data_IF_013855619912
#
_entry.id   IF_013855619912
#
_cell.length_a   1.000
_cell.length_b   1.000
_cell.length_c   1.000
_cell.angle_alpha   90.00
_cell.angle_beta   90.00
_cell.angle_gamma   90.00
#
_symmetry.space_group_name_H-M   'P 1'
#
loop_
_entity.id
_entity.type
_entity.pdbx_description
1 polymer ?
#
# COMPACT_ATOMS: atom_id res chain seq x y z
N UNK A 1 9.93 -1.85 5.73
CA UNK A 1 9.05 -2.54 5.67
C UNK A 1 8.67 -3.58 6.22
N UNK A 2 8.63 -3.83 7.35
CA UNK A 2 8.41 -5.17 7.84
C UNK A 2 7.47 -5.14 8.97
N UNK A 3 6.36 -4.43 9.01
CA UNK A 3 4.92 -4.57 9.19
C UNK A 3 4.27 -4.95 8.15
N UNK A 4 3.62 -5.95 8.42
CA UNK A 4 2.32 -6.61 7.80
C UNK A 4 0.77 -5.83 7.93
N UNK A 5 -0.25 -6.21 7.01
CA UNK A 5 -1.08 -5.24 7.95
C UNK A 5 -2.09 -6.10 6.46
N UNK A 6 -3.00 -6.90 7.17
CA UNK A 6 -4.25 -8.30 6.60
C UNK A 6 -3.24 -8.84 5.63
N UNK A 7 -1.60 -9.41 6.15
CA UNK A 7 -0.87 -10.19 5.49
C UNK A 7 -0.46 -9.63 4.19
N UNK A 8 -0.80 -8.00 3.93
CA UNK A 8 0.08 -7.06 3.22
C UNK A 8 1.51 -6.73 3.54
N UNK A 9 2.23 -6.67 2.78
CA UNK A 9 3.44 -5.74 3.40
C UNK A 9 3.18 -4.37 2.36
N UNK A 10 3.76 -3.09 3.26
CA UNK A 10 3.54 -1.89 2.73
C UNK A 10 2.04 -1.10 2.72
N UNK A 11 1.00 -2.24 3.13
CA UNK A 11 -0.66 -1.82 3.08
C UNK A 11 -0.76 -0.19 4.40
N UNK A 12 0.05 -0.58 5.19
CA UNK A 12 0.40 0.37 6.58
C UNK A 12 0.94 1.68 6.14
N UNK A 13 2.12 1.32 5.23
CA UNK A 13 2.57 2.45 5.21
C UNK A 13 1.79 3.34 3.70
N UNK A 14 1.23 3.15 3.04
CA UNK A 14 0.12 3.26 2.41
C UNK A 14 -1.08 4.07 2.84
N UNK A 15 -1.67 3.43 3.70
CA UNK A 15 -2.67 3.98 4.80
C UNK A 15 -1.71 5.69 5.15
N UNK A 16 -0.91 5.47 5.84
CA UNK A 16 -0.37 6.31 6.44
C UNK A 16 0.05 7.57 5.86
N UNK A 17 0.43 7.41 4.25
CA UNK A 17 0.56 8.20 2.98
C UNK A 17 -0.42 9.09 2.97
N UNK A 18 -1.35 8.13 2.30
CA UNK A 18 -2.66 8.45 1.92
C UNK A 18 -3.57 9.96 3.29
N UNK A 19 -3.37 9.48 4.35
CA UNK A 19 -3.89 10.35 5.24
C UNK A 19 -2.48 11.66 5.82
N UNK A 20 -1.73 11.51 5.43
CA UNK A 20 -0.96 12.56 5.19
C UNK A 20 -1.47 13.56 4.10
N UNK A 21 -1.34 12.95 3.21
CA UNK A 21 -1.72 13.99 1.92
C UNK A 21 -3.28 14.62 2.22
N UNK A 22 -4.02 13.66 2.62
CA UNK A 22 -5.55 14.48 2.79
C UNK A 22 -5.13 15.48 4.05
N UNK A 23 -4.56 15.24 4.92
CA UNK A 23 -3.82 16.55 6.10
C UNK A 23 -3.18 17.69 5.82
N UNK A 24 -2.62 17.37 4.26
CA UNK A 24 -1.34 18.11 3.88
C UNK A 24 -0.37 18.39 4.80
N UNK A 25 0.24 17.27 5.23
CA UNK A 25 1.09 17.42 6.24
C UNK A 25 2.21 15.76 5.42
N UNK A 26 2.30 15.88 4.32
CA UNK A 26 2.73 14.60 3.58
C UNK A 26 4.60 14.80 3.52
N UNK A 27 4.61 16.19 3.18
CA UNK A 27 6.05 16.81 3.64
C UNK A 27 6.64 16.15 1.81
N UNK A 28 7.88 14.97 1.78
CA UNK A 28 8.63 14.68 0.80
C UNK A 28 7.94 13.26 0.42
N UNK A 29 6.86 12.97 1.05
CA UNK A 29 6.21 12.05 0.87
C UNK A 29 5.17 12.14 -0.99
N UNK A 30 5.15 11.02 -1.48
CA UNK A 30 4.45 11.54 -2.90
C UNK A 30 3.22 10.00 -2.26
N UNK A 31 2.08 10.23 -2.83
CA UNK A 31 0.95 9.32 -2.39
C UNK A 31 -0.41 9.83 -3.93
N UNK A 32 -0.86 8.71 -4.63
CA UNK A 32 0.00 7.76 -4.98
C UNK A 32 1.24 7.54 -5.93
N UNK A 33 2.59 6.32 -4.69
CA UNK A 33 3.39 6.37 -5.68
C UNK A 33 3.90 5.25 -6.51
N UNK A 34 4.81 4.44 -7.45
CA UNK A 34 5.12 3.44 -8.16
C UNK A 34 5.06 2.16 -7.20
N UNK A 35 5.31 2.38 -5.63
CA UNK A 35 4.77 0.98 -4.85
C UNK A 35 3.57 0.73 -4.21
N UNK A 36 2.46 2.27 -3.81
CA UNK A 36 0.97 2.08 -3.60
C UNK A 36 0.31 1.58 -5.08
N UNK A 37 0.98 2.16 -5.91
CA UNK A 37 -0.03 1.57 -7.22
C UNK A 37 0.40 -0.11 -7.36
N UNK A 38 1.01 -0.60 -6.91
CA UNK A 38 1.58 -2.16 -7.35
C UNK A 38 0.70 -2.89 -6.39
N UNK A 39 0.54 -2.30 -5.11
CA UNK A 39 -0.43 -3.08 -4.39
C UNK A 39 -2.06 -2.81 -4.30
N UNK A 40 -2.59 -1.57 -4.70
CA UNK A 40 -3.65 -1.14 -5.77
C UNK A 40 -3.87 -2.54 -6.59
N UNK A 41 -2.81 -2.70 -7.42
CA UNK A 41 -3.19 -3.53 -8.83
C UNK A 41 -3.32 -4.64 -8.59
N UNK A 42 -2.47 -5.52 -7.43
CA UNK A 42 -2.47 -7.04 -7.19
C UNK A 42 -3.61 -7.06 -6.08
N UNK A 43 -4.34 -6.12 -5.01
CA UNK A 43 -5.39 -6.35 -4.58
C UNK A 43 -6.56 -5.38 -5.27
N UNK A 44 -6.63 -5.31 -6.43
CA UNK A 44 -7.80 -5.08 -7.62
C UNK A 44 -8.62 -3.99 -6.99
N UNK A 45 -8.01 -2.94 -6.34
CA UNK A 45 -8.72 -1.22 -6.25
C UNK A 45 -8.22 -0.09 -6.85
N UNK A 46 -8.69 0.78 -6.98
CA UNK A 46 -7.69 2.23 -7.32
C UNK A 46 -7.92 3.25 -6.16
N UNK A 47 -6.64 4.47 -6.34
CA UNK A 47 -6.21 5.12 -5.71
C UNK A 47 -7.55 5.72 -5.21
N UNK A 48 -8.47 6.09 -6.03
CA UNK A 48 -9.91 7.45 -5.68
C UNK A 48 -10.62 6.24 -4.66
N UNK A 49 -10.84 5.06 -4.95
CA UNK A 49 -11.66 4.13 -4.22
C UNK A 49 -10.62 4.15 -2.31
N UNK A 50 -9.41 3.85 -2.58
CA UNK A 50 -8.68 3.65 -1.08
C UNK A 50 -8.91 5.08 -0.42
N UNK A 51 -8.46 6.14 -1.41
CA UNK A 51 -8.57 7.72 -0.59
C UNK A 51 -10.00 7.71 -0.33
N UNK A 52 -11.02 7.70 -0.73
CA UNK A 52 -12.66 8.04 -0.03
C UNK A 52 -12.52 6.97 0.84
N UNK A 53 -12.43 5.92 1.06
CA UNK A 53 -12.10 4.94 2.47
C UNK A 53 -11.19 5.07 3.45
N UNK A 54 -10.48 5.85 3.37
CA UNK A 54 -9.13 6.33 4.22
C UNK A 54 -9.55 7.63 4.50
N UNK A 55 -10.65 8.42 3.61
CA UNK A 55 -11.21 9.87 4.47
C UNK A 55 -12.18 9.90 5.25
N UNK A 56 -13.16 8.25 5.58
CA UNK A 56 -14.20 8.26 6.18
C UNK A 56 -14.23 7.37 7.18
N UNK A 57 -12.82 6.70 6.94
CA UNK A 57 -12.44 5.90 8.07
C UNK A 57 -11.35 6.38 9.10
N UNK A 58 -11.89 7.22 10.45
CA UNK A 58 -10.96 7.25 10.80
C UNK A 58 -9.35 6.71 11.73
N UNK A 59 -9.81 5.31 11.68
CA UNK A 59 -9.13 3.78 12.32
C UNK A 59 -8.44 3.10 11.35
N UNK A 60 -7.40 2.78 11.51
CA UNK A 60 -6.94 1.43 10.95
C UNK A 60 -7.58 0.64 10.42
N UNK A 61 -8.46 -0.06 11.92
CA UNK A 61 -9.13 -1.16 11.79
C UNK A 61 -10.75 -1.00 10.72
N UNK A 62 -10.98 0.54 10.07
CA UNK A 62 -12.32 0.32 9.37
C UNK A 62 -11.74 0.55 8.01
N UNK A 63 -10.62 0.90 7.75
CA UNK A 63 -9.84 0.50 6.13
C UNK A 63 -9.54 -0.67 5.76
N UNK A 64 -9.11 -1.09 7.01
CA UNK A 64 -8.60 -3.01 7.04
C UNK A 64 -10.05 -3.69 6.92
N UNK A 65 -11.20 -3.65 7.46
CA UNK A 65 -12.45 -4.16 7.73
C UNK A 65 -13.06 -3.79 5.81
N UNK A 66 -12.56 -2.65 5.37
CA UNK A 66 -13.03 -2.23 3.89
C UNK A 66 -12.33 -2.80 3.10
N UNK A 67 -10.91 -3.12 3.18
CA UNK A 67 -9.79 -3.73 2.40
C UNK A 67 -10.19 -5.22 2.35
N UNK A 68 -10.17 -5.67 3.29
CA UNK A 68 -10.86 -7.26 3.25
C UNK A 68 -11.93 -8.10 2.38
N UNK A 69 -12.98 -6.58 2.21
CA UNK A 69 -14.18 -7.50 1.39
C UNK A 69 -14.06 -6.67 -0.18
N UNK A 70 -13.28 -5.74 0.01
CA UNK A 70 -13.25 -5.13 -1.72
C UNK A 70 -11.85 -5.52 -2.36
N UNK A 71 -11.06 -6.31 -1.69
CA UNK A 71 -9.64 -6.71 -2.12
C UNK A 71 -10.11 -8.39 -3.27
N UNK A 72 -9.18 -8.03 -4.15
CA UNK A 72 -9.27 -9.42 -4.59
C UNK A 72 -9.00 -10.29 -3.76
N UNK A 73 -9.42 -11.88 -4.02
CA UNK A 73 -9.11 -12.73 -3.00
C UNK A 73 -7.55 -13.39 -3.55
N UNK A 74 -6.17 -13.75 -2.56
CA UNK A 74 -5.35 -14.37 -3.40
C UNK A 74 -4.93 -15.22 -2.81
N UNK A 75 -4.74 -16.21 -3.35
CA UNK A 75 -3.86 -17.78 -2.34
C UNK A 75 -3.08 -17.35 -1.00
N UNK A 76 -3.10 -17.77 0.17
CA UNK A 76 -1.73 -17.58 0.62
C UNK A 76 0.05 -17.48 0.82
N UNK A 77 0.01 -18.12 -0.62
CA UNK A 77 1.17 -18.57 -1.18
C UNK A 77 1.54 -17.82 -2.52
N UNK A 78 0.55 -17.35 -3.42
CA UNK A 78 0.34 -16.06 -3.65
C UNK A 78 0.76 -14.61 -3.22
N UNK A 79 0.11 -14.21 -2.29
CA UNK A 79 0.40 -12.92 -1.10
C UNK A 79 1.57 -13.54 -0.05
N UNK A 80 2.27 -14.56 0.04
CA UNK A 80 3.50 -14.76 0.40
C UNK A 80 4.36 -14.17 -0.96
N UNK A 81 4.24 -15.01 -1.74
CA UNK A 81 5.39 -14.37 -3.28
C UNK A 81 5.49 -12.98 -3.72
N UNK A 82 4.13 -12.35 -3.38
CA UNK A 82 4.07 -10.91 -3.80
C UNK A 82 4.96 -10.32 -2.38
N UNK A 83 4.62 -10.60 -1.70
CA UNK A 83 5.04 -10.09 -0.30
C UNK A 83 7.01 -10.06 -0.52
N UNK A 84 7.19 -11.17 -0.56
CA UNK A 84 8.75 -11.13 -0.92
C UNK A 84 9.25 -10.25 -2.11
N UNK A 85 8.49 -10.43 -3.25
CA UNK A 85 8.87 -9.39 -3.87
C UNK A 85 9.43 -8.56 -4.18
N UNK A 86 8.09 -7.75 -3.04
CA UNK A 86 7.77 -6.21 -2.83
C UNK A 86 9.43 -6.14 -2.13
N UNK A 87 9.89 -7.16 -0.92
CA UNK A 87 10.37 -6.48 -0.28
C UNK A 87 11.62 -6.78 -0.51
N UNK A 88 12.37 -7.86 -1.59
CA UNK A 88 13.35 -7.78 -2.36
C UNK A 88 13.68 -6.85 -3.42
N UNK A 89 12.83 -6.08 -3.78
CA UNK A 89 12.92 -4.77 -4.76
C UNK A 89 13.77 -3.75 -4.13
N UNK A 90 14.99 -3.98 -4.80
CA UNK A 90 15.90 -2.41 -4.88
C UNK A 90 15.73 -1.85 -5.92
N UNK A 91 16.92 -0.98 -6.13
CA UNK A 91 16.86 0.08 -7.67
C UNK A 91 16.69 -0.85 -8.71
N UNK A 92 16.16 -0.55 -9.60
CA UNK A 92 15.67 -1.13 -11.09
C UNK A 92 16.55 -0.89 -11.75
N UNK A 93 17.37 0.20 -11.85
CA UNK A 93 18.60 0.69 -12.88
C UNK A 93 19.59 0.86 -11.46
N UNK A 94 21.14 0.52 -12.61
CA UNK A 94 22.87 1.03 -11.70
C UNK A 94 22.35 2.27 -11.02
N UNK A 95 22.16 2.93 -11.80
CA UNK A 95 22.69 4.56 -11.58
C UNK A 95 21.12 4.78 -10.48
N UNK A 96 20.23 4.46 -10.02
CA UNK A 96 19.85 4.28 -8.47
C UNK A 96 20.48 3.50 -7.25
N UNK A 97 21.37 2.52 -7.74
CA UNK A 97 21.85 1.83 -6.58
C UNK A 97 22.94 2.59 -5.73
N UNK A 98 23.51 3.54 -6.52
CA UNK A 98 24.54 4.54 -6.01
C UNK A 98 24.03 5.78 -5.16
N UNK A 99 22.98 5.67 -4.86
CA UNK A 99 22.43 6.56 -4.06
C UNK A 99 21.50 6.33 -2.45
#
# INVERSE_FOLDING_TARGET
MRVKLEGYVHLARMIDKCRAVLAGTEGEYIYPCPMDDRLMEFAGITADQFTAIVKTNPTDDGVVEWFRKTTKPHQPAELGKWNEMMLKRGPSTPEKQDY
#
